data_IF_737849804631
#
_entry.id   IF_737849804631
#
_cell.length_a   1.000
_cell.length_b   1.000
_cell.length_c   1.000
_cell.angle_alpha   90.00
_cell.angle_beta   90.00
_cell.angle_gamma   90.00
#
_symmetry.space_group_name_H-M   'P 1'
#
loop_
_entity.id
_entity.type
_entity.pdbx_description
1 polymer ?
#
# COMPACT_ATOMS: atom_id res chain seq x y z
N UNK A 1 -6.43 -19.87 -15.58
CA UNK A 1 -6.53 -19.08 -13.69
C UNK A 1 -6.60 -18.11 -13.57
N UNK A 2 -7.59 -17.52 -12.58
CA UNK A 2 -7.63 -16.44 -12.17
C UNK A 2 -6.29 -16.29 -11.29
N UNK A 3 -5.52 -15.01 -10.81
CA UNK A 3 -4.49 -14.55 -9.42
C UNK A 3 -3.13 -15.93 -10.38
N UNK A 4 -2.97 -16.02 -11.66
CA UNK A 4 -2.00 -16.08 -11.96
C UNK A 4 -1.16 -15.92 -13.16
N UNK A 5 -1.68 -14.52 -13.84
CA UNK A 5 -1.64 -13.09 -14.79
C UNK A 5 -0.58 -12.44 -14.37
N UNK A 6 0.15 -12.02 -13.03
CA UNK A 6 1.22 -11.22 -12.50
C UNK A 6 2.26 -11.29 -13.16
N UNK A 7 3.15 -10.41 -13.59
CA UNK A 7 4.53 -9.74 -13.55
C UNK A 7 4.49 -8.85 -13.03
N UNK A 8 5.39 -9.44 -11.68
CA UNK A 8 6.17 -8.84 -10.69
C UNK A 8 7.58 -8.46 -11.30
N UNK A 9 8.13 -6.61 -10.86
CA UNK A 9 9.09 -6.47 -11.29
C UNK A 9 9.71 -5.47 -10.26
N UNK A 10 10.50 -5.82 -9.33
CA UNK A 10 11.64 -5.62 -7.79
C UNK A 10 12.47 -4.66 -8.17
N UNK A 11 12.65 -3.22 -8.09
CA UNK A 11 13.77 -2.63 -7.47
C UNK A 11 14.05 -1.76 -6.25
N UNK A 12 15.63 -1.87 -6.14
CA UNK A 12 16.13 -1.67 -5.11
C UNK A 12 16.26 -2.82 -3.74
N UNK A 13 15.64 -3.54 -4.07
CA UNK A 13 15.65 -5.13 -2.90
C UNK A 13 14.50 -6.26 -3.54
N UNK A 14 15.34 -7.23 -3.53
CA UNK A 14 14.42 -8.39 -3.75
C UNK A 14 13.84 -9.00 -2.45
N UNK A 15 12.13 -8.90 -2.36
CA UNK A 15 11.31 -9.48 -1.27
C UNK A 15 10.77 -10.76 -1.93
N UNK A 16 10.85 -11.69 -0.89
CA UNK A 16 9.69 -12.65 -0.79
C UNK A 16 8.90 -12.97 -0.67
N UNK A 17 7.44 -13.27 -0.66
CA UNK A 17 6.21 -13.12 -0.10
C UNK A 17 5.98 -13.95 0.72
N UNK A 18 6.84 -15.22 0.59
CA UNK A 18 6.93 -16.76 0.41
C UNK A 18 7.89 -17.42 1.17
N UNK A 19 7.92 -18.22 2.38
CA UNK A 19 9.24 -18.82 2.43
C UNK A 19 10.06 -19.73 1.20
N UNK A 20 11.27 -19.27 1.25
CA UNK A 20 11.59 -19.79 -0.28
C UNK A 20 12.24 -21.29 -0.03
N UNK A 21 12.64 -21.89 -1.23
CA UNK A 21 12.95 -23.20 -0.94
C UNK A 21 14.17 -23.85 -0.03
N UNK A 22 14.46 -22.79 0.88
CA UNK A 22 15.30 -23.66 1.41
C UNK A 22 15.56 -23.31 2.82
N UNK A 23 13.87 -22.42 2.96
CA UNK A 23 13.10 -22.71 4.30
C UNK A 23 13.42 -21.28 4.88
N UNK A 24 14.17 -19.95 4.03
CA UNK A 24 14.13 -19.09 4.90
C UNK A 24 12.80 -18.26 5.13
N UNK A 25 12.51 -17.84 6.44
CA UNK A 25 11.21 -17.14 6.17
C UNK A 25 10.93 -15.04 5.28
N UNK A 26 9.39 -15.15 4.72
CA UNK A 26 9.26 -14.04 3.93
C UNK A 26 10.13 -12.56 4.37
N UNK A 27 10.65 -11.43 3.57
CA UNK A 27 11.22 -11.11 3.72
C UNK A 27 12.22 -10.76 2.63
N UNK A 28 13.18 -9.28 3.06
CA UNK A 28 14.05 -8.90 2.32
C UNK A 28 15.03 -9.75 1.57
N UNK A 29 15.48 -10.11 0.67
CA UNK A 29 17.20 -11.18 0.47
C UNK A 29 18.08 -10.41 0.31
N UNK A 30 18.64 -10.37 1.13
CA UNK A 30 19.95 -9.16 1.35
C UNK A 30 21.28 -9.53 0.58
N UNK A 31 21.63 -10.99 0.19
CA UNK A 31 22.30 -11.43 -0.39
C UNK A 31 22.48 -11.25 -2.35
N UNK A 32 20.95 -11.26 -2.53
CA UNK A 32 20.10 -10.94 -3.97
C UNK A 32 20.63 -9.37 -4.69
N UNK A 33 21.21 -9.00 -5.95
CA UNK A 33 21.58 -8.22 -6.40
C UNK A 33 20.22 -7.83 -7.07
N UNK A 34 19.34 -6.57 -7.08
CA UNK A 34 18.45 -6.20 -8.12
C UNK A 34 19.01 -5.26 -8.60
N UNK A 35 18.49 -4.14 -9.41
CA UNK A 35 18.61 -3.43 -10.44
C UNK A 35 18.31 -2.19 -9.52
N UNK A 36 18.89 -1.04 -8.89
CA UNK A 36 18.50 0.48 -8.56
C UNK A 36 16.97 0.91 -9.32
N UNK A 37 16.82 1.91 -8.70
CA UNK A 37 15.52 2.59 -9.04
C UNK A 37 15.69 3.26 -10.34
N UNK A 38 14.75 2.71 -11.69
CA UNK A 38 15.03 3.41 -12.60
C UNK A 38 14.62 4.92 -12.39
N UNK A 39 15.32 5.79 -13.55
CA UNK A 39 15.46 7.66 -13.11
C UNK A 39 14.32 7.54 -13.05
N UNK A 40 12.78 7.26 -13.73
CA UNK A 40 11.51 7.66 -13.94
C UNK A 40 10.92 7.55 -12.47
N UNK A 41 11.33 6.57 -11.73
CA UNK A 41 11.06 5.49 -10.83
C UNK A 41 11.57 6.31 -9.56
N UNK A 42 12.80 6.92 -9.60
CA UNK A 42 13.60 7.81 -8.12
C UNK A 42 12.45 9.43 -8.85
N UNK A 43 12.49 9.60 -9.57
CA UNK A 43 11.47 10.88 -10.01
C UNK A 43 10.34 10.94 -9.28
N UNK A 44 9.71 10.04 -9.57
CA UNK A 44 8.23 9.60 -8.75
C UNK A 44 8.73 9.69 -7.08
N UNK A 45 9.36 8.91 -7.01
CA UNK A 45 9.41 8.66 -5.21
C UNK A 45 9.87 10.19 -5.25
N UNK A 46 10.65 10.82 -5.56
CA UNK A 46 11.16 12.05 -5.24
C UNK A 46 9.84 13.08 -5.27
N UNK A 47 9.00 13.23 -6.11
CA UNK A 47 7.53 13.65 -5.87
C UNK A 47 6.91 13.75 -5.25
N UNK A 48 6.91 12.12 -4.44
CA UNK A 48 5.35 11.65 -4.03
C UNK A 48 6.62 12.54 -2.27
N UNK A 49 7.42 12.71 -2.18
CA UNK A 49 8.00 13.21 -1.09
C UNK A 49 7.91 14.82 -0.99
N UNK A 50 8.04 15.70 -2.18
CA UNK A 50 8.02 17.22 -2.36
C UNK A 50 6.53 17.18 -1.99
N UNK A 51 5.70 16.57 -2.55
CA UNK A 51 4.53 17.05 -2.81
C UNK A 51 3.51 16.60 -1.09
N UNK A 52 4.74 15.97 -0.25
CA UNK A 52 4.40 15.47 1.18
C UNK A 52 3.37 14.42 1.11
N UNK A 53 3.20 13.26 0.00
CA UNK A 53 2.11 12.32 0.24
C UNK A 53 3.07 11.31 1.33
N UNK A 54 4.48 11.13 1.03
CA UNK A 54 5.08 10.58 1.79
C UNK A 54 5.91 11.40 2.94
N UNK A 55 6.10 11.22 4.30
CA UNK A 55 7.25 12.34 4.62
C UNK A 55 8.49 11.97 4.38
N UNK A 56 9.18 12.90 4.40
CA UNK A 56 10.75 13.13 4.29
C UNK A 56 11.16 12.29 5.38
N UNK A 57 11.14 12.01 6.34
CA UNK A 57 11.51 10.74 7.21
C UNK A 57 11.45 9.54 6.68
N UNK A 58 10.83 9.01 5.28
CA UNK A 58 10.45 7.74 5.02
C UNK A 58 10.23 8.04 3.24
N UNK A 59 11.38 8.35 2.90
CA UNK A 59 11.75 8.58 1.77
C UNK A 59 12.33 7.37 0.77
N UNK A 60 10.82 6.58 -0.14
CA UNK A 60 11.54 5.06 -0.62
C UNK A 60 12.49 4.77 -1.20
N UNK A 61 13.85 3.97 -1.35
CA UNK A 61 14.14 3.52 -1.68
C UNK A 61 14.40 2.10 -2.56
N UNK A 62 13.48 1.78 -2.33
CA UNK A 62 12.71 0.07 -2.94
C UNK A 62 11.06 0.55 -3.45
N UNK A 63 11.15 0.02 -4.54
CA UNK A 63 9.62 -0.48 -5.16
C UNK A 63 9.23 -1.31 -6.13
N UNK A 64 8.15 -2.03 -5.61
CA UNK A 64 7.73 -2.97 -6.75
C UNK A 64 6.64 -2.67 -7.47
N UNK A 65 6.67 -2.93 -9.18
CA UNK A 65 5.74 -3.25 -10.26
C UNK A 65 4.97 -3.84 -10.43
N UNK A 66 3.88 -4.01 -10.39
CA UNK A 66 2.86 -5.24 -10.55
C UNK A 66 2.09 -4.85 -11.40
N UNK A 67 2.47 -6.09 -12.61
CA UNK A 67 0.83 -5.93 -13.88
C UNK A 67 0.51 -7.19 -13.65
N UNK A 68 -0.83 -6.59 -13.72
CA UNK A 68 -1.96 -7.86 -13.44
C UNK A 68 -2.72 -7.59 -15.41
N UNK A 69 -2.64 -9.04 -15.23
CA UNK A 69 -3.48 -9.35 -16.79
C UNK A 69 -4.97 -9.34 -16.15
N UNK A 70 -5.63 -9.47 -17.08
CA UNK A 70 -7.53 -9.96 -16.32
C UNK A 70 -7.62 -11.32 -15.47
N UNK A 71 -8.62 -10.84 -14.67
CA UNK A 71 -8.61 -11.58 -13.51
C UNK A 71 -7.24 -12.24 -12.47
N UNK A 72 -6.50 -11.32 -12.59
CA UNK A 72 -5.38 -12.17 -12.02
C UNK A 72 -5.98 -11.02 -10.53
N UNK A 73 -5.08 -11.65 -9.15
CA UNK A 73 -5.61 -11.03 -7.72
C UNK A 73 -4.33 -11.16 -7.19
N UNK A 74 -4.14 -10.15 -5.76
CA UNK A 74 -3.33 -10.50 -4.94
C UNK A 74 -4.30 -11.01 -3.81
N UNK A 75 -4.01 -12.28 -2.84
CA UNK A 75 -4.37 -12.46 -1.74
C UNK A 75 -4.28 -11.85 -0.49
N UNK A 76 -5.17 -11.65 0.46
CA UNK A 76 -4.84 -11.14 1.71
C UNK A 76 -3.56 -11.66 2.40
N UNK A 77 -3.00 -9.91 2.67
CA UNK A 77 -1.87 -10.10 3.32
C UNK A 77 -1.34 -8.75 4.25
N UNK A 78 -0.49 -8.45 4.66
CA UNK A 78 0.25 -7.18 5.53
C UNK A 78 1.08 -7.21 5.07
N UNK A 79 1.72 -6.45 4.52
CA UNK A 79 3.55 -5.91 4.25
C UNK A 79 4.43 -6.23 5.15
N UNK A 80 5.42 -6.80 4.87
CA UNK A 80 6.19 -7.52 5.32
C UNK A 80 6.95 -6.00 6.72
N UNK A 81 7.24 -6.27 7.79
CA UNK A 81 8.07 -5.20 8.32
C UNK A 81 9.43 -4.75 8.60
N UNK A 82 10.17 -5.46 7.40
CA UNK A 82 11.38 -5.04 6.53
C UNK A 82 11.25 -3.70 5.88
N UNK A 83 9.81 -3.53 5.82
CA UNK A 83 9.64 -2.04 5.63
C UNK A 83 9.25 -1.38 5.93
N UNK A 84 9.21 0.22 5.85
CA UNK A 84 8.96 0.77 6.70
C UNK A 84 7.55 1.81 6.45
N UNK A 85 7.10 2.19 7.70
CA UNK A 85 5.90 2.94 7.19
C UNK A 85 5.86 4.49 7.43
N UNK A 86 4.83 5.16 6.57
CA UNK A 86 3.77 5.01 5.54
C UNK A 86 4.91 4.75 4.19
N UNK A 87 3.47 3.69 4.14
CA UNK A 87 4.27 3.25 1.81
C UNK A 87 3.04 3.39 1.58
N UNK A 88 3.66 3.46 -0.28
CA UNK A 88 2.29 4.46 -1.09
C UNK A 88 1.93 3.14 -1.78
N UNK A 89 0.77 2.90 -2.84
CA UNK A 89 0.20 2.32 -4.01
C UNK A 89 0.20 3.48 -5.02
N UNK A 90 0.61 3.65 -5.95
CA UNK A 90 0.04 4.05 -7.30
C UNK A 90 -0.64 3.24 -8.42
N UNK A 91 -1.51 3.31 -8.97
CA UNK A 91 -2.60 3.00 -9.63
C UNK A 91 -2.76 3.42 -11.06
N UNK A 92 -2.50 2.98 -11.95
CA UNK A 92 -2.34 2.75 -13.50
C UNK A 92 -3.20 1.67 -14.40
N UNK A 93 -3.28 2.50 -15.59
CA UNK A 93 -4.02 1.55 -16.69
C UNK A 93 -5.64 1.45 -16.53
N UNK A 94 -5.94 1.11 -15.57
CA UNK A 94 -7.04 0.12 -14.47
C UNK A 94 -7.47 0.84 -13.39
N UNK A 95 -9.31 1.25 -13.27
CA UNK A 95 -9.52 1.33 -11.80
C UNK A 95 -9.02 -0.27 -11.10
N UNK A 96 -9.50 -0.38 -9.75
CA UNK A 96 -9.56 -1.79 -9.31
C UNK A 96 -9.91 -1.54 -8.00
N UNK A 97 -10.74 -1.43 -7.24
CA UNK A 97 -10.77 -1.22 -5.49
C UNK A 97 -9.39 -2.54 -4.79
N UNK A 98 -9.08 -1.99 -3.68
CA UNK A 98 -8.90 -2.47 -2.81
C UNK A 98 -9.02 -2.93 -1.22
N UNK A 99 -9.33 -4.08 -1.11
CA UNK A 99 -9.77 -4.35 -0.05
C UNK A 99 -9.01 -4.92 1.33
N UNK A 100 -10.07 -4.16 2.38
CA UNK A 100 -8.98 -4.31 3.86
C UNK A 100 -10.18 -4.67 5.05
N UNK A 101 -9.47 -5.27 5.95
CA UNK A 101 -10.05 -6.17 6.70
C UNK A 101 -8.59 -7.26 7.62
N UNK A 102 -9.18 -6.86 9.35
CA UNK A 102 -8.39 -7.58 10.08
C UNK A 102 -8.44 -9.28 10.15
N UNK A 103 -9.92 -9.78 9.68
CA UNK A 103 -10.36 -10.86 9.31
C UNK A 103 -11.27 -11.13 7.83
N UNK A 104 -10.28 -11.12 6.64
CA UNK A 104 -10.56 -11.18 5.37
C UNK A 104 -10.52 -12.95 4.69
N UNK A 105 -12.01 -13.02 4.30
CA UNK A 105 -11.82 -14.92 4.05
C UNK A 105 -12.11 -14.87 2.29
N UNK A 106 -11.76 -15.48 2.12
CA UNK A 106 -11.72 -15.97 0.52
C UNK A 106 -12.78 -16.72 0.08
N UNK A 107 -13.41 -16.29 -0.64
CA UNK A 107 -14.73 -16.67 -1.24
C UNK A 107 -14.66 -17.37 -2.30
N UNK A 108 -14.04 -17.66 -3.58
CA UNK A 108 -14.02 -17.58 -4.57
C UNK A 108 -12.60 -17.49 -5.14
N UNK A 109 -12.14 -18.21 -5.94
CA UNK A 109 -10.61 -17.40 -6.64
C UNK A 109 -10.62 -15.82 -6.99
N UNK A 110 -9.53 -14.84 -6.91
CA UNK A 110 -10.16 -13.69 -6.70
C UNK A 110 -11.34 -13.08 -6.38
N UNK A 111 -12.22 -13.63 -5.58
CA UNK A 111 -12.99 -12.96 -4.97
C UNK A 111 -12.84 -12.92 -3.26
N UNK A 112 -13.06 -11.71 -2.75
CA UNK A 112 -12.79 -11.63 -1.21
C UNK A 112 -13.81 -11.21 -0.43
N UNK A 113 -14.09 -11.38 0.58
CA UNK A 113 -15.17 -10.53 1.92
C UNK A 113 -14.38 -10.16 2.70
N UNK A 114 -14.92 -8.72 2.94
CA UNK A 114 -13.45 -7.67 3.36
C UNK A 114 -14.54 -6.80 4.14
N UNK A 115 -14.08 -6.11 5.09
CA UNK A 115 -14.83 -4.92 5.84
C UNK A 115 -14.94 -3.81 5.32
N UNK A 116 -13.67 -3.22 4.24
CA UNK A 116 -14.05 -2.07 3.79
C UNK A 116 -13.76 -2.78 2.62
N UNK A 117 -13.79 -1.58 1.10
CA UNK A 117 -13.16 -1.70 -0.13
C UNK A 117 -13.09 0.12 -0.63
N UNK A 118 -11.66 0.44 -1.04
CA UNK A 118 -11.14 1.51 -1.58
C UNK A 118 -11.37 1.51 -3.21
N UNK A 119 -12.03 2.51 -3.87
CA UNK A 119 -11.55 2.62 -4.59
C UNK A 119 -10.07 2.69 -5.43
N UNK A 120 -9.12 2.01 -6.66
CA UNK A 120 -8.46 2.63 -6.89
C UNK A 120 -8.30 3.44 -8.13
N UNK A 121 -8.94 4.73 -8.54
CA UNK A 121 -8.81 4.95 -9.94
C UNK A 121 -7.52 5.26 -10.59
N UNK A 122 -7.40 5.20 -11.68
CA UNK A 122 -6.07 5.95 -12.45
C UNK A 122 -5.65 6.76 -12.06
N UNK A 123 -4.27 6.99 -11.48
CA UNK A 123 -3.50 8.16 -11.47
C UNK A 123 -3.49 8.50 -9.74
N UNK A 124 -4.35 7.89 -8.75
CA UNK A 124 -4.34 7.94 -7.63
C UNK A 124 -3.25 6.98 -6.91
N UNK A 125 -2.94 7.65 -5.59
CA UNK A 125 -1.95 7.28 -4.86
C UNK A 125 -2.39 6.93 -3.41
N UNK A 126 -2.33 5.45 -2.96
CA UNK A 126 -3.05 5.16 -1.49
C UNK A 126 -1.79 4.82 -0.68
N UNK A 127 -2.30 5.72 0.12
CA UNK A 127 -1.03 5.75 1.51
C UNK A 127 -1.46 4.89 2.55
N UNK A 128 -0.53 3.86 2.78
CA UNK A 128 -0.68 3.10 4.12
C UNK A 128 -0.13 3.17 5.76
N UNK A 129 -0.70 3.92 6.21
CA UNK A 129 0.13 3.77 7.65
C UNK A 129 -0.80 3.76 8.97
N UNK A 130 -0.36 3.52 10.20
CA UNK A 130 -1.00 2.72 11.49
C UNK A 130 -1.50 1.25 11.13
N UNK A 131 -2.29 1.32 11.78
CA UNK A 131 -3.54 0.15 11.61
C UNK A 131 -3.52 -0.48 10.13
N UNK A 132 -3.78 0.30 9.29
CA UNK A 132 -3.62 -0.10 7.91
C UNK A 132 -2.54 -0.32 7.02
N UNK A 133 -1.84 -0.14 7.28
CA UNK A 133 -0.46 -0.97 6.98
C UNK A 133 0.55 -2.21 8.03
N UNK A 134 -0.40 -2.18 9.18
CA UNK A 134 0.27 -3.15 10.60
C UNK A 134 -0.64 -4.35 11.19
N UNK A 135 -2.09 -4.38 10.83
CA UNK A 135 -2.96 -5.00 11.32
C UNK A 135 -3.80 -5.63 10.37
N UNK A 136 -4.20 -4.51 9.71
CA UNK A 136 -5.15 -4.71 8.86
C UNK A 136 -4.95 -5.55 7.40
N UNK A 137 -5.09 -6.98 6.95
CA UNK A 137 -4.51 -7.41 6.05
C UNK A 137 -5.52 -6.76 5.03
N UNK A 138 -4.77 -6.20 3.50
CA UNK A 138 -5.80 -6.19 2.42
C UNK A 138 -4.73 -7.11 1.16
N UNK A 139 -6.01 -6.79 0.03
CA UNK A 139 -5.89 -7.52 -1.07
C UNK A 139 -6.30 -6.62 -2.09
N UNK A 140 -5.92 -7.45 -3.44
CA UNK A 140 -6.60 -6.55 -4.89
C UNK A 140 -7.42 -7.97 -4.99
N UNK A 141 -8.89 -8.09 -5.36
CA UNK A 141 -9.73 -8.76 -5.57
C UNK A 141 -9.56 -9.06 -7.65
N UNK A 142 -10.23 -9.87 -7.97
CA UNK A 142 -9.98 -10.26 -9.86
C UNK A 142 -10.04 -8.84 -10.67
N UNK A 143 -9.07 -8.39 -10.89
CA UNK A 143 -8.75 -7.37 -11.66
C UNK A 143 -10.27 -7.49 -13.03
N UNK A 144 -10.42 -6.08 -13.37
CA UNK A 144 -11.96 -6.31 -14.42
C UNK A 144 -10.51 -6.40 -16.10
N UNK A 145 -9.48 -5.68 -15.75
CA UNK A 145 -9.35 -5.07 -16.99
C UNK A 145 -7.22 -5.37 -16.64
N UNK A 146 -6.61 -4.95 -17.78
CA UNK A 146 -5.07 -4.93 -17.17
C UNK A 146 -4.89 -3.51 -17.01
N UNK A 147 -3.93 -3.92 -15.53
CA UNK A 147 -3.79 -3.12 -14.44
C UNK A 147 -2.21 -2.81 -14.57
N UNK A 148 -1.55 -1.88 -14.09
CA UNK A 148 -0.77 -1.97 -13.14
C UNK A 148 -0.32 -0.72 -11.88
N UNK A 149 0.59 -1.60 -11.14
CA UNK A 149 0.59 -0.71 -9.66
C UNK A 149 1.51 -0.81 -9.24
N UNK A 150 2.33 0.33 -8.84
CA UNK A 150 3.52 0.70 -8.35
C UNK A 150 3.64 0.98 -6.59
N UNK A 151 3.91 0.17 -5.78
CA UNK A 151 4.10 0.42 -4.63
C UNK A 151 5.08 0.59 -4.36
N UNK A 152 5.62 2.11 -3.81
CA UNK A 152 7.34 2.40 -2.77
C UNK A 152 7.13 2.61 -1.70
N UNK A 153 8.12 1.42 -1.25
CA UNK A 153 8.85 1.64 0.12
C UNK A 153 9.70 1.72 0.51
N UNK A 154 10.21 2.37 1.72
CA UNK A 154 11.67 2.45 2.13
C UNK A 154 11.69 1.19 3.34
N UNK A 155 12.59 0.59 2.97
CA UNK A 155 13.54 -0.22 3.78
C UNK A 155 14.18 -0.21 5.26
N UNK A 156 13.85 -1.09 6.23
CA UNK A 156 14.34 -0.80 7.52
C UNK A 156 16.08 -0.25 7.49
N UNK A 157 16.91 0.20 8.07
CA UNK A 157 18.30 0.51 7.79
C UNK A 157 19.15 -1.35 8.02
N UNK A 158 18.20 -1.97 9.08
CA UNK A 158 18.92 -3.01 9.37
C UNK A 158 18.57 -4.56 8.23
N UNK A 159 17.82 -4.33 7.20
CA UNK A 159 17.29 -5.09 6.33
C UNK A 159 17.78 -4.91 5.01
N UNK A 160 18.37 -3.69 4.49
CA UNK A 160 18.75 -2.82 3.13
C UNK A 160 20.11 -4.29 2.62
N UNK A 161 19.61 -4.70 1.48
CA UNK A 161 20.66 -6.20 1.13
C UNK A 161 22.15 -4.94 1.35
N UNK A 162 23.60 -6.04 1.23
CA UNK A 162 24.32 -5.49 1.17
C UNK A 162 25.70 -5.09 0.33
N UNK A 163 25.06 -5.09 -0.70
CA UNK A 163 25.59 -4.25 -2.40
C UNK A 163 24.90 -2.90 -2.37
N UNK A 164 23.58 -2.71 -1.69
CA UNK A 164 22.81 -1.40 -1.86
C UNK A 164 23.31 -0.10 -2.12
N UNK A 165 22.92 0.29 -3.37
CA UNK A 165 23.59 1.65 -3.41
C UNK A 165 22.28 2.85 -3.61
N UNK A 166 22.71 3.71 -2.48
CA UNK A 166 21.41 4.62 -2.27
C UNK A 166 21.08 5.83 -3.50
N UNK A 167 20.43 6.14 -4.29
CA UNK A 167 20.12 7.07 -5.36
C UNK A 167 20.49 8.26 -4.71
N UNK A 168 21.57 9.32 -5.71
CA UNK A 168 21.59 10.36 -4.99
C UNK A 168 20.46 11.35 -4.85
N UNK A 169 20.11 11.42 -5.82
CA UNK A 169 18.53 11.80 -6.35
C UNK A 169 17.58 12.29 -4.73
N UNK A 170 17.59 11.00 -4.19
CA UNK A 170 16.57 10.48 -2.93
C UNK A 170 17.15 10.98 -2.09
N UNK A 171 18.76 10.58 -1.51
CA UNK A 171 19.44 11.11 -0.55
C UNK A 171 19.30 12.23 -0.12
N UNK A 172 19.53 13.87 -0.92
CA UNK A 172 19.50 14.73 -0.89
C UNK A 172 17.90 15.05 -0.73
N UNK A 173 17.10 14.29 -0.44
CA UNK A 173 15.69 14.95 0.38
C UNK A 173 15.98 14.92 1.81
N UNK A 174 16.05 13.69 1.93
CA UNK A 174 16.28 12.98 3.48
C UNK A 174 17.01 14.14 4.22
N UNK A 175 18.35 14.18 3.56
CA UNK A 175 18.83 15.27 4.01
C UNK A 175 18.95 16.60 4.40
N UNK A 176 17.75 17.33 3.46
CA UNK A 176 17.42 18.70 3.14
C UNK A 176 16.39 18.86 4.61
N UNK A 177 15.62 17.93 4.87
CA UNK A 177 14.98 17.70 6.25
C UNK A 177 15.21 17.28 7.57
N UNK A 178 16.47 16.95 7.84
CA UNK A 178 17.37 16.89 9.10
C UNK A 178 17.76 17.97 9.02
N UNK A 179 18.35 19.35 8.75
CA UNK A 179 18.57 20.18 8.79
C UNK A 179 17.40 21.41 9.52
N UNK A 180 17.61 21.46 10.77
CA UNK A 180 16.96 22.38 11.64
C UNK A 180 16.51 23.44 10.68
N UNK A 181 15.95 24.43 10.76
CA UNK A 181 16.01 25.92 10.19
C UNK A 181 16.80 26.42 10.91
N UNK A 182 17.89 26.38 10.81
CA UNK A 182 19.21 27.07 11.44
C UNK A 182 19.18 28.35 10.63
N UNK A 183 18.43 29.41 10.65
CA UNK A 183 18.06 30.96 10.13
C UNK A 183 16.44 31.20 10.50
N UNK A 184 16.18 32.24 11.19
CA UNK A 184 16.90 33.07 11.85
C UNK A 184 16.29 33.31 13.69
N UNK A 185 17.24 33.84 14.30
CA UNK A 185 17.36 34.27 15.23
C UNK A 185 17.28 36.19 14.91
N UNK A 186 15.25 36.48 14.75
CA UNK A 186 15.30 37.99 14.49
C UNK A 186 14.53 37.49 16.52
N UNK A 187 15.45 39.03 17.41
CA UNK A 187 14.82 39.14 18.75
C UNK A 187 13.49 39.69 18.94
N UNK A 188 12.77 39.51 19.98
CA UNK A 188 11.30 40.36 19.86
C UNK A 188 11.67 41.24 19.51
N UNK A 189 11.15 42.65 18.95
CA UNK A 189 10.97 43.85 18.85
C UNK A 189 10.10 44.03 20.74
N UNK A 190 11.21 45.20 21.38
CA UNK A 190 10.91 45.51 22.60
C UNK A 190 9.77 45.78 23.12
N UNK A 191 8.70 45.10 23.88
CA UNK A 191 7.03 45.53 24.38
C UNK A 191 7.16 46.58 25.54
N UNK A 192 7.87 47.61 25.00
CA UNK A 192 7.56 48.26 25.65
C UNK A 192 7.55 50.39 25.48
N UNK A 193 6.47 50.21 24.77
CA UNK A 193 6.19 51.49 24.23
C UNK A 193 4.42 51.67 23.85
N UNK A 194 3.76 51.02 24.47
CA UNK A 194 1.88 51.47 24.32
C UNK A 194 1.77 51.74 26.17
N UNK A 195 1.35 52.19 26.42
CA UNK A 195 0.77 52.38 27.77
C UNK A 195 0.89 53.84 27.90
N UNK A 196 0.74 54.80 27.15
CA UNK A 196 0.15 56.31 27.71
C UNK A 196 -1.29 56.58 26.12
N UNK A 197 -2.34 56.78 26.79
CA UNK A 197 -3.85 57.42 26.60
C UNK A 197 -5.07 56.65 26.88
N UNK A 198 -5.86 57.46 28.10
CA UNK A 198 -6.95 57.11 28.60
C UNK A 198 -8.49 57.91 27.66
N UNK A 199 -9.39 57.10 28.05
CA UNK A 199 -10.52 57.38 28.22
C UNK A 199 -11.82 56.81 27.44
N UNK A 200 -12.69 56.39 28.17
CA UNK A 200 -13.87 55.36 28.99
C UNK A 200 -14.83 55.00 27.65
N UNK A 201 -16.03 54.17 28.23
CA UNK A 201 -16.36 52.95 27.66
C UNK A 201 -18.15 53.21 26.97
N UNK A 202 -18.15 52.38 25.98
CA UNK A 202 -19.21 51.98 25.72
C UNK A 202 -20.11 50.88 25.21
N UNK A 203 -20.62 50.49 25.84
CA UNK A 203 -22.02 49.90 25.45
C UNK A 203 -22.20 48.62 25.05
N UNK A 204 -21.79 47.51 25.74
CA UNK A 204 -22.89 45.77 24.89
C UNK A 204 -23.81 45.87 23.87
N UNK A 205 -23.70 45.03 22.74
CA UNK A 205 -24.58 44.54 22.03
C UNK A 205 -23.67 43.15 22.00
N UNK A 206 -24.83 41.99 22.40
CA UNK A 206 -24.83 40.83 22.15
C UNK A 206 -25.33 40.19 20.87
N UNK A 207 -24.64 39.40 20.16
CA UNK A 207 -25.67 38.07 19.35
C UNK A 207 -25.37 36.56 20.27
N UNK A 208 -26.31 36.48 20.14
CA UNK A 208 -27.12 34.69 20.49
C UNK A 208 -25.46 33.65 19.77
N UNK A 209 -25.54 32.67 20.73
CA UNK A 209 -25.20 31.05 20.59
C UNK A 209 -26.52 30.56 19.86
N UNK A 210 -26.54 29.92 18.44
CA UNK A 210 -27.33 29.01 18.26
C UNK A 210 -26.54 27.86 18.16
N UNK A 211 -27.06 27.47 19.19
CA UNK A 211 -26.94 25.61 19.93
C UNK A 211 -27.72 24.73 18.56
N UNK A 212 -26.92 24.06 18.31
CA UNK A 212 -27.11 22.78 17.43
C UNK A 212 -26.56 21.27 17.63
N UNK A 213 -27.58 20.61 18.42
CA UNK A 213 -26.98 19.16 18.81
C UNK A 213 -27.28 18.40 18.13
N UNK A 214 -26.73 17.32 18.01
CA UNK A 214 -26.75 16.21 16.94
C UNK A 214 -27.08 15.11 16.52
N UNK A 215 -27.11 14.96 15.32
CA UNK A 215 -28.12 13.55 14.68
C UNK A 215 -27.36 12.49 14.78
N UNK A 216 -28.05 11.39 15.46
CA UNK A 216 -27.64 10.28 15.65
C UNK A 216 -27.70 9.42 14.13
N UNK A 217 -27.32 7.92 14.26
CA UNK A 217 -27.04 7.82 12.70
C UNK A 217 -28.68 6.74 12.07
N UNK A 218 -29.24 6.99 10.68
CA UNK A 218 -29.74 5.42 10.18
C UNK A 218 -29.23 5.13 9.06
N UNK A 219 -28.79 3.40 10.09
CA UNK A 219 -28.79 3.09 8.98
C UNK A 219 -29.93 1.58 9.21
N UNK A 220 -30.73 1.81 7.78
CA UNK A 220 -31.40 0.72 7.27
C UNK A 220 -32.32 1.36 5.74
N UNK A 221 -31.67 0.23 4.57
CA UNK A 221 -31.79 -0.92 4.55
C UNK A 221 -33.06 -1.32 3.19
N UNK A 222 -32.49 -1.64 2.03
CA UNK A 222 -32.67 -1.93 0.94
C UNK A 222 -32.53 -3.26 0.01
N UNK A 223 -33.23 -4.55 0.88
CA UNK A 223 -33.20 -6.25 0.24
C UNK A 223 -34.15 -5.70 -0.49
N UNK A 224 -34.19 -7.12 -1.61
CA UNK A 224 -35.48 -6.86 -2.33
C UNK A 224 -35.93 -6.48 -3.18
N UNK A 225 -36.08 -6.79 -4.83
CA UNK A 225 -36.60 -7.88 -4.88
C UNK A 225 -36.29 -8.35 -6.27
N UNK A 226 -35.83 -9.41 -7.42
CA UNK A 226 -36.80 -10.22 -8.28
C UNK A 226 -36.53 -11.38 -7.95
N UNK A 227 -36.72 -12.60 -7.74
CA UNK A 227 -37.16 -13.78 -8.25
C UNK A 227 -37.63 -14.48 -9.44
N UNK A 228 -36.37 -15.59 -9.69
CA UNK A 228 -36.93 -16.13 -11.01
C UNK A 228 -36.01 -17.33 -10.83
N UNK A 229 -36.90 -18.09 -10.65
CA UNK A 229 -37.14 -19.40 -10.58
C UNK A 229 -36.48 -20.40 -11.39
N UNK A 230 -35.18 -21.40 -11.13
CA UNK A 230 -35.23 -22.56 -11.81
C UNK A 230 -34.99 -23.64 -11.29
N UNK A 231 -35.55 -24.81 -11.18
CA UNK A 231 -34.80 -25.81 -10.05
C UNK A 231 -33.91 -26.63 -10.97
N UNK A 232 -32.83 -27.22 -10.09
CA UNK A 232 -32.45 -28.55 -10.68
C UNK A 232 -31.76 -28.83 -9.45
N UNK A 233 -31.73 -30.36 -9.58
CA UNK A 233 -31.69 -31.30 -8.29
C UNK A 233 -30.13 -31.49 -8.07
N UNK A 234 -29.41 -31.87 -6.65
CA UNK A 234 -28.21 -31.81 -6.52
C UNK A 234 -28.11 -33.51 -6.55
N UNK A 235 -26.89 -34.15 -6.48
CA UNK A 235 -26.74 -34.97 -4.96
C UNK A 235 -24.46 -35.24 -5.01
N UNK A 236 -24.59 -35.04 -4.05
CA UNK A 236 -24.16 -35.94 -2.98
C UNK A 236 -21.93 -35.16 -3.09
N UNK A 237 -21.88 -35.41 -1.71
CA UNK A 237 -20.36 -35.09 -1.91
C UNK A 237 -19.60 -33.97 -1.07
N UNK A 238 -19.80 -34.38 0.26
CA UNK A 238 -19.04 -32.96 0.99
C UNK A 238 -17.52 -33.28 0.79
N UNK A 239 -16.01 -33.10 0.38
CA UNK A 239 -14.89 -33.39 0.60
C UNK A 239 -14.46 -31.67 1.43
N UNK A 240 -13.58 -31.68 2.93
CA UNK A 240 -13.50 -30.33 3.21
C UNK A 240 -12.21 -29.69 2.27
N UNK A 241 -11.95 -28.88 1.19
CA UNK A 241 -11.14 -28.44 0.63
C UNK A 241 -10.14 -27.85 1.59
N UNK A 242 -8.92 -28.09 1.88
CA UNK A 242 -7.87 -27.47 2.61
C UNK A 242 -6.72 -26.86 1.40
N UNK A 243 -6.97 -25.74 1.56
CA UNK A 243 -6.15 -24.82 0.45
C UNK A 243 -4.53 -25.44 1.63
N UNK A 244 -3.49 -25.63 1.35
CA UNK A 244 -2.12 -25.41 1.89
C UNK A 244 -1.61 -24.92 1.22
N UNK A 245 -0.27 -24.23 1.84
CA UNK A 245 0.35 -22.79 2.06
C UNK A 245 1.20 -22.57 0.37
N UNK A 246 1.10 -23.58 -0.30
CA UNK A 246 1.70 -23.91 -1.22
C UNK A 246 1.25 -23.95 -2.63
N UNK A 247 0.18 -23.10 -2.30
CA UNK A 247 -0.63 -22.87 -4.00
C UNK A 247 -0.11 -21.20 -4.61
N UNK A 248 0.98 -20.74 -4.57
CA UNK A 248 1.71 -19.95 -5.02
C UNK A 248 3.47 -19.87 -5.43
N UNK A 249 3.84 -20.00 -6.63
CA UNK A 249 5.08 -21.00 -6.77
C UNK A 249 6.40 -19.60 -6.16
N UNK A 250 7.10 -19.38 -5.32
CA UNK A 250 7.98 -18.65 -5.43
C UNK A 250 8.64 -17.81 -6.14
N UNK A 251 8.82 -17.03 -6.36
CA UNK A 251 9.04 -16.59 -7.78
C UNK A 251 11.10 -16.32 -8.17
N UNK A 252 10.83 -17.79 -9.24
CA UNK A 252 12.38 -17.98 -9.68
C UNK A 252 12.93 -19.02 -9.86
N UNK A 253 11.32 -19.41 -10.28
CA UNK A 253 11.12 -21.12 -10.81
C UNK A 253 11.53 -20.78 -12.45
N UNK A 254 13.04 -21.42 -12.69
CA UNK A 254 13.06 -21.32 -14.57
C UNK A 254 12.55 -23.25 -14.48
N UNK A 255 11.87 -23.00 -15.38
CA UNK A 255 11.66 -24.57 -16.05
C UNK A 255 12.59 -25.35 -16.02
N UNK A 256 13.00 -26.27 -15.38
CA UNK A 256 14.04 -27.38 -15.70
C UNK A 256 13.89 -27.90 -17.19
N UNK A 257 15.13 -27.37 -18.13
CA UNK A 257 15.22 -28.67 -19.44
C UNK A 257 15.35 -29.56 -18.84
N UNK A 258 14.12 -30.55 -19.63
CA UNK A 258 14.11 -31.84 -19.69
C UNK A 258 15.41 -32.22 -20.19
N UNK A 259 15.96 -33.50 -19.43
CA UNK A 259 16.80 -34.30 -19.77
C UNK A 259 16.22 -35.62 -20.75
N UNK A 260 16.83 -35.17 -21.92
CA UNK A 260 16.39 -36.92 -22.76
C UNK A 260 17.29 -37.57 -22.09
N UNK A 261 16.07 -38.79 -22.06
CA UNK A 261 16.75 -40.32 -21.94
C UNK A 261 17.68 -40.67 -22.94
N UNK A 262 19.24 -41.14 -22.92
CA UNK A 262 19.80 -41.48 -23.76
C UNK A 262 19.14 -42.66 -24.31
N UNK A 263 19.48 -42.77 -25.82
CA UNK A 263 20.01 -43.98 -26.75
C UNK A 263 20.92 -44.84 -26.74
N UNK A 264 20.65 -46.02 -25.83
CA UNK A 264 21.68 -47.02 -26.66
C UNK A 264 22.90 -47.00 -27.70
#
# INVERSE_FOLDING_TARGET
MRGKGRATIQFGCCYNYAADRDGNPPGIVRDESVDPLPPLLAAMARRLVLWRVLPPSCVPDSCIVNVYDVDDCIPPHVDHHDFLRPFCTASFLAEAPILFGRDMRVVAPGEFSAAASIPLPVGSVLVLAGNGADVAKHCVPAVPAKRISITFRKMDASKVPFGFRPDPLLQSLAAAVVRPAMTAASAPPNRAAWEQGQGEPAKHATPQQQQQQPAAPLYQAAAAVRAGQTQSQSPGGGVPFSLSTDEFPALGASPASGRRPGRR
#
